data_IF_933144708235
#
_entry.id   IF_933144708235
#
_cell.length_a   1.000
_cell.length_b   1.000
_cell.length_c   1.000
_cell.angle_alpha   90.00
_cell.angle_beta   90.00
_cell.angle_gamma   90.00
#
_symmetry.space_group_name_H-M   'P 1'
#
loop_
_entity.id
_entity.type
_entity.pdbx_description
1 polymer ?
#
# COMPACT_ATOMS: atom_id res chain seq x y z
N UNK A 1 20.01 7.54 -9.91
CA UNK A 1 18.48 8.30 -10.25
C UNK A 1 18.51 8.47 -8.75
N UNK A 2 17.10 9.90 -8.64
CA UNK A 2 16.84 10.37 -8.01
C UNK A 2 15.51 9.62 -6.65
N UNK A 3 16.13 9.77 -5.45
CA UNK A 3 15.59 8.81 -4.75
C UNK A 3 13.83 9.09 -4.35
N UNK A 4 13.58 10.45 -4.82
CA UNK A 4 12.39 10.84 -4.98
C UNK A 4 11.31 9.62 -5.96
N UNK A 5 12.30 9.35 -7.18
CA UNK A 5 10.99 8.11 -7.96
C UNK A 5 11.22 6.95 -7.15
N UNK A 6 11.69 6.40 -5.56
CA UNK A 6 11.46 5.30 -4.86
C UNK A 6 10.61 5.61 -3.98
N UNK A 7 9.98 6.69 -3.97
CA UNK A 7 8.46 6.87 -3.01
C UNK A 7 7.76 7.10 -3.91
N UNK A 8 6.54 6.26 -2.93
CA UNK A 8 5.66 6.44 -3.24
C UNK A 8 4.23 7.08 -2.07
N UNK A 9 2.91 7.33 -2.54
CA UNK A 9 2.17 7.95 -1.40
C UNK A 9 1.17 6.87 -1.42
N UNK A 10 0.92 6.43 -0.31
CA UNK A 10 -0.55 5.97 0.00
C UNK A 10 -1.52 6.78 0.51
N UNK A 11 -2.95 6.29 -0.05
CA UNK A 11 -4.34 7.23 0.64
C UNK A 11 -4.72 6.39 1.31
N UNK A 12 -4.52 6.02 2.19
CA UNK A 12 -5.19 5.19 3.41
C UNK A 12 -5.92 6.51 4.44
N UNK A 13 -5.15 7.33 4.61
CA UNK A 13 -5.32 7.84 5.58
C UNK A 13 -6.47 9.34 5.16
N UNK A 14 -6.35 9.28 3.81
CA UNK A 14 -7.03 10.38 2.91
C UNK A 14 -8.71 9.69 2.32
N UNK A 15 -8.01 8.67 2.00
CA UNK A 15 -9.61 7.63 1.69
C UNK A 15 -10.49 8.04 2.45
N UNK A 16 -10.80 7.98 3.65
CA UNK A 16 -11.71 7.40 4.55
C UNK A 16 -11.57 8.36 6.52
N UNK A 17 -12.74 9.31 6.97
CA UNK A 17 -12.68 10.34 8.17
C UNK A 17 -12.17 9.21 9.21
N UNK A 18 -11.64 7.98 9.26
CA UNK A 18 -10.98 7.64 10.67
C UNK A 18 -10.22 6.27 10.19
N UNK A 19 -8.79 5.63 10.37
CA UNK A 19 -7.81 5.30 10.15
C UNK A 19 -6.63 5.29 11.47
N UNK A 20 -6.17 4.30 11.57
CA UNK A 20 -5.30 3.91 12.82
C UNK A 20 -4.17 4.82 12.89
N UNK A 21 -3.67 5.72 12.15
CA UNK A 21 -2.42 6.48 12.52
C UNK A 21 -2.41 7.32 13.48
N UNK A 22 -0.92 7.58 13.78
CA UNK A 22 -0.83 8.57 15.46
C UNK A 22 -0.97 10.11 14.64
N UNK A 23 -1.39 11.00 15.52
CA UNK A 23 -0.83 12.42 14.93
C UNK A 23 -1.84 12.95 13.86
N UNK A 24 -2.71 12.01 13.35
CA UNK A 24 -2.81 13.05 12.05
C UNK A 24 -4.48 13.85 12.37
N UNK A 25 -5.28 13.93 13.68
CA UNK A 25 -6.59 14.39 13.72
C UNK A 25 -6.77 15.60 13.38
N UNK A 26 -5.31 16.25 13.59
CA UNK A 26 -5.39 17.93 13.27
C UNK A 26 -4.83 17.98 11.97
N UNK A 27 -4.67 17.01 11.26
CA UNK A 27 -3.89 17.10 9.84
C UNK A 27 -4.82 17.17 8.75
N UNK A 28 -5.86 16.43 8.86
CA UNK A 28 -7.08 16.21 8.17
C UNK A 28 -8.61 17.38 8.29
N UNK A 29 -8.76 17.77 7.11
CA UNK A 29 -10.06 19.15 7.22
C UNK A 29 -11.03 18.81 8.44
N UNK A 30 -11.36 19.39 9.46
CA UNK A 30 -11.67 18.91 10.20
C UNK A 30 -13.45 18.93 9.82
N UNK A 31 -14.30 19.39 9.08
CA UNK A 31 -15.32 18.60 8.94
C UNK A 31 -15.11 17.29 8.28
N UNK A 32 -14.18 17.00 7.91
CA UNK A 32 -13.83 15.28 7.01
C UNK A 32 -15.28 15.01 6.70
N UNK A 33 -15.88 15.85 5.62
CA UNK A 33 -16.94 16.02 4.50
C UNK A 33 -16.50 15.16 3.44
N UNK A 34 -16.60 13.99 2.38
CA UNK A 34 -16.54 13.47 1.38
C UNK A 34 -15.75 14.48 0.24
N UNK A 35 -16.27 15.39 0.02
CA UNK A 35 -15.81 16.84 -0.34
C UNK A 35 -14.85 17.22 -0.21
N UNK A 36 -14.18 17.47 1.38
CA UNK A 36 -13.10 18.16 1.88
C UNK A 36 -12.57 16.63 1.85
N UNK A 37 -12.12 15.70 2.03
CA UNK A 37 -11.51 14.73 2.09
C UNK A 37 -10.95 14.84 0.74
N UNK A 38 -11.62 14.53 -0.15
CA UNK A 38 -11.49 14.46 -1.70
C UNK A 38 -10.36 15.72 -1.88
N UNK A 39 -10.93 17.01 -2.10
CA UNK A 39 -10.11 18.46 -2.36
C UNK A 39 -8.50 18.22 -1.41
N UNK A 40 -8.62 17.42 -0.09
CA UNK A 40 -7.50 17.17 0.48
C UNK A 40 -6.63 16.40 0.02
N UNK A 41 -7.28 14.94 -0.44
CA UNK A 41 -6.44 13.97 -1.40
C UNK A 41 -5.68 14.73 -2.86
N UNK A 42 -6.74 15.49 -3.40
CA UNK A 42 -6.21 16.04 -4.85
C UNK A 42 -4.56 17.20 -4.48
N UNK A 43 -4.78 17.83 -3.27
CA UNK A 43 -3.55 18.80 -3.07
C UNK A 43 -2.66 18.18 -2.52
N UNK A 44 -2.81 17.09 -1.96
CA UNK A 44 -1.69 15.71 -2.02
C UNK A 44 -1.06 15.17 -2.51
N UNK A 45 -1.84 14.53 -3.97
CA UNK A 45 -1.54 13.99 -5.11
C UNK A 45 -1.15 15.51 -6.07
N UNK A 46 -1.57 16.56 -6.32
CA UNK A 46 -0.69 17.57 -6.88
C UNK A 46 0.60 17.92 -6.20
N UNK A 47 0.89 17.96 -5.09
CA UNK A 47 2.05 18.21 -4.31
C UNK A 47 3.35 17.16 -4.54
N UNK A 48 2.03 15.43 -4.40
CA UNK A 48 3.39 14.53 -4.64
C UNK A 48 4.18 14.67 -6.11
N UNK A 49 2.99 15.02 -6.87
CA UNK A 49 3.44 14.70 -8.59
C UNK A 49 4.26 15.52 -8.92
N UNK A 50 4.16 17.43 -8.27
CA UNK A 50 5.24 18.33 -8.57
C UNK A 50 6.49 18.24 -8.23
N UNK A 51 6.50 17.15 -6.99
CA UNK A 51 7.46 16.31 -6.35
C UNK A 51 8.57 15.38 -6.87
N UNK A 52 7.78 15.04 -8.15
CA UNK A 52 8.15 13.58 -8.62
C UNK A 52 8.02 12.49 -8.41
N UNK A 53 7.24 12.24 -6.94
CA UNK A 53 6.64 11.09 -6.75
C UNK A 53 5.38 10.34 -8.07
N UNK A 54 6.43 9.37 -8.62
CA UNK A 54 4.96 8.46 -9.22
C UNK A 54 4.18 7.31 -9.10
N UNK A 55 4.33 6.62 -7.83
CA UNK A 55 4.08 5.73 -7.65
C UNK A 55 2.59 6.35 -6.09
N UNK A 56 1.20 5.71 -6.95
CA UNK A 56 0.09 6.05 -5.64
C UNK A 56 -0.56 5.11 -5.65
N UNK A 57 -0.38 4.13 -4.32
CA UNK A 57 -0.90 3.51 -3.86
C UNK A 57 -2.12 3.48 -2.69
N UNK A 58 -3.35 3.04 -3.10
CA UNK A 58 -4.89 2.74 -2.32
C UNK A 58 -5.18 1.26 -2.45
N UNK A 59 -6.56 0.96 -1.54
CA UNK A 59 -7.16 -0.19 -1.57
C UNK A 59 -8.63 -0.42 -1.70
N UNK A 60 -9.40 -1.25 -1.79
CA UNK A 60 -10.76 -1.48 -1.41
C UNK A 60 -10.92 -0.89 -0.28
N UNK A 61 -10.89 -1.08 0.92
CA UNK A 61 -10.58 -0.92 1.88
C UNK A 61 -10.35 1.07 2.40
N UNK A 62 -10.19 1.63 2.12
CA UNK A 62 -9.61 2.55 2.03
C UNK A 62 -10.72 3.69 1.61
N UNK A 63 -11.86 3.54 2.31
CA UNK A 63 -13.44 4.08 2.09
C UNK A 63 -13.58 4.39 0.94
N UNK A 64 -13.75 6.05 0.16
CA UNK A 64 -13.23 6.24 -1.01
C UNK A 64 -12.21 6.73 -2.04
N UNK A 65 -10.97 6.47 -1.50
CA UNK A 65 -9.76 6.38 -1.79
C UNK A 65 -9.38 5.97 -3.62
N UNK A 66 -10.58 4.96 -4.20
CA UNK A 66 -10.16 5.06 -5.62
C UNK A 66 -10.72 5.67 -6.13
N UNK A 67 -12.11 6.03 -5.58
CA UNK A 67 -12.55 7.15 -6.53
C UNK A 67 -12.11 8.31 -6.20
N UNK A 68 -11.50 9.23 -5.52
CA UNK A 68 -10.79 10.23 -5.61
C UNK A 68 -9.47 10.38 -6.24
N UNK A 69 -9.18 9.45 -6.39
CA UNK A 69 -7.69 8.86 -7.26
C UNK A 69 -7.94 8.72 -8.74
N UNK A 70 -9.16 8.17 -9.11
CA UNK A 70 -9.77 8.06 -10.53
C UNK A 70 -10.04 9.32 -10.82
N UNK A 71 -10.68 10.33 -10.04
CA UNK A 71 -11.13 11.02 -10.84
C UNK A 71 -9.83 12.34 -10.55
N UNK A 72 -8.81 12.22 -9.55
CA UNK A 72 -7.83 13.29 -9.70
C UNK A 72 -6.98 12.69 -11.45
N UNK A 73 -7.08 11.30 -11.39
CA UNK A 73 -5.98 11.14 -12.91
C UNK A 73 -6.98 11.52 -14.05
N UNK A 74 -7.99 11.40 -13.83
CA UNK A 74 -8.79 11.87 -15.02
C UNK A 74 -8.98 13.32 -15.31
N UNK A 75 -8.61 14.34 -14.30
CA UNK A 75 -9.01 15.49 -14.14
C UNK A 75 -7.74 16.27 -14.74
N UNK A 76 -6.72 15.58 -13.84
CA UNK A 76 -5.25 15.89 -14.13
C UNK A 76 -4.50 15.16 -15.19
N UNK A 77 -4.57 14.33 -16.04
CA UNK A 77 -3.89 13.38 -17.00
C UNK A 77 -2.63 13.55 -16.99
N UNK A 78 -2.22 13.12 -15.44
CA UNK A 78 -0.80 13.12 -15.16
C UNK A 78 0.20 11.77 -15.50
N UNK A 79 1.01 11.87 -16.63
CA UNK A 79 1.93 10.93 -17.33
C UNK A 79 2.78 10.20 -16.18
N UNK A 80 3.44 9.28 -16.54
CA UNK A 80 4.26 8.15 -16.06
C UNK A 80 3.66 7.73 -14.49
N UNK A 81 2.64 7.98 -14.01
CA UNK A 81 1.76 7.36 -12.70
C UNK A 81 1.59 5.63 -12.60
N UNK A 82 2.51 5.27 -11.83
CA UNK A 82 1.71 3.76 -11.30
C UNK A 82 0.83 3.72 -10.59
N UNK A 83 -0.27 3.30 -10.76
CA UNK A 83 -1.03 3.07 -9.57
C UNK A 83 -1.18 1.49 -8.76
N UNK A 84 -1.62 1.36 -7.85
CA UNK A 84 -1.70 0.03 -7.03
C UNK A 84 -2.73 0.14 -5.88
N UNK A 85 -4.17 -1.03 -6.68
CA UNK A 85 -5.17 -1.02 -5.92
C UNK A 85 -4.72 -2.39 -4.67
N UNK A 86 -5.81 -3.09 -3.57
CA UNK A 86 -5.41 -3.98 -3.53
C UNK A 86 -7.30 -4.53 -2.74
N UNK A 87 -7.37 -6.15 -2.56
CA UNK A 87 -8.77 -6.70 -2.49
C UNK A 87 -8.45 -7.28 -1.61
N UNK A 88 -9.50 -8.09 -1.02
CA UNK A 88 -9.50 -8.57 0.73
C UNK A 88 -10.11 -7.81 1.52
N UNK A 89 -10.23 -7.04 1.53
CA UNK A 89 -11.03 -6.22 2.77
C UNK A 89 -12.10 -5.50 2.25
N UNK A 90 -13.13 -5.04 2.84
CA UNK A 90 -14.57 -4.57 2.16
C UNK A 90 -14.65 -3.32 3.39
N UNK A 91 -14.45 -2.18 2.63
CA UNK A 91 -14.86 -1.11 3.64
C UNK A 91 -16.36 -0.90 4.66
N UNK A 92 -17.10 -1.34 5.20
CA UNK A 92 -18.28 -1.06 6.02
C UNK A 92 -18.17 0.40 6.86
N UNK A 93 -17.74 0.79 7.31
CA UNK A 93 -17.77 1.93 7.92
C UNK A 93 -18.57 3.14 7.59
N UNK A 94 -18.91 2.98 6.40
CA UNK A 94 -20.21 4.05 5.84
C UNK A 94 -19.87 5.98 6.32
N UNK A 95 -18.26 5.77 6.09
CA UNK A 95 -18.16 7.40 6.26
C UNK A 95 -18.33 7.73 7.71
N UNK A 96 -18.71 6.65 8.57
CA UNK A 96 -18.95 7.14 10.05
C UNK A 96 -17.56 6.97 11.08
N UNK A 97 -17.31 7.98 11.64
CA UNK A 97 -15.58 8.08 12.33
C UNK A 97 -15.87 7.07 13.91
N UNK A 98 -16.91 6.29 13.92
CA UNK A 98 -16.68 5.65 14.94
C UNK A 98 -17.60 4.20 14.74
N UNK A 99 -17.53 3.98 13.91
CA UNK A 99 -18.06 2.90 13.22
C UNK A 99 -17.66 1.77 14.48
N UNK A 100 -18.26 0.46 14.53
CA UNK A 100 -17.24 -0.25 15.28
C UNK A 100 -16.83 -1.26 14.89
N UNK A 101 -17.25 -1.69 13.38
CA UNK A 101 -16.05 -2.03 12.43
C UNK A 101 -15.95 -1.07 11.00
N UNK A 102 -14.73 -1.11 10.94
CA UNK A 102 -14.60 -0.59 9.86
C UNK A 102 -14.44 -1.22 8.71
N UNK A 103 -13.85 -2.33 8.63
CA UNK A 103 -13.52 -3.19 7.35
C UNK A 103 -13.78 -5.14 7.69
N UNK A 104 -13.96 -5.81 6.43
CA UNK A 104 -13.83 -7.45 7.00
C UNK A 104 -13.21 -7.92 5.82
N UNK A 105 -12.16 -8.84 6.11
CA UNK A 105 -11.53 -9.45 5.63
C UNK A 105 -11.92 -11.01 4.91
N UNK A 106 -12.02 -10.88 3.29
CA UNK A 106 -12.19 -12.05 2.85
C UNK A 106 -11.45 -12.43 1.83
N UNK A 107 -10.63 -13.72 1.83
CA UNK A 107 -10.22 -13.98 0.70
C UNK A 107 -10.54 -15.49 -0.05
N UNK A 108 -11.40 -14.37 -1.04
CA UNK A 108 -12.64 -15.32 -1.51
C UNK A 108 -12.81 -15.36 -3.21
N UNK A 109 -12.68 -16.53 -4.19
CA UNK A 109 -12.76 -15.72 -5.67
C UNK A 109 -13.74 -15.13 -5.47
N UNK A 110 -15.17 -15.23 -4.91
CA UNK A 110 -16.39 -14.23 -5.10
C UNK A 110 -15.68 -12.69 -4.55
N UNK A 111 -15.58 -12.96 -3.58
CA UNK A 111 -14.84 -10.94 -3.21
C UNK A 111 -14.22 -10.86 -4.03
N UNK A 112 -12.85 -11.43 -4.80
CA UNK A 112 -12.18 -11.22 -5.74
C UNK A 112 -12.73 -10.50 -6.94
N UNK A 113 -13.74 -11.28 -7.66
CA UNK A 113 -14.19 -10.66 -8.86
C UNK A 113 -15.18 -9.60 -8.61
N UNK A 114 -15.64 -9.13 -7.49
CA UNK A 114 -16.96 -8.44 -7.41
C UNK A 114 -15.59 -6.76 -6.82
N UNK A 115 -14.86 -7.13 -5.95
CA UNK A 115 -13.82 -6.01 -5.73
C UNK A 115 -12.85 -5.69 -6.90
N UNK A 116 -12.67 -6.77 -7.85
CA UNK A 116 -11.79 -6.38 -8.92
C UNK A 116 -12.48 -5.51 -10.32
N UNK A 117 -13.96 -5.81 -10.46
CA UNK A 117 -14.97 -5.13 -11.42
C UNK A 117 -15.39 -3.65 -10.75
N UNK A 118 -15.36 -3.28 -9.09
CA UNK A 118 -15.45 -2.08 -8.48
C UNK A 118 -14.43 -1.16 -8.14
N UNK A 119 -12.94 -2.23 -8.53
CA UNK A 119 -11.69 -1.06 -8.82
C UNK A 119 -11.43 -0.26 -10.01
N UNK A 120 -12.24 -1.85 -11.14
CA UNK A 120 -12.01 -1.45 -13.09
C UNK A 120 -13.02 -0.14 -12.89
N UNK A 121 -14.18 -0.09 -12.02
CA UNK A 121 -15.20 1.43 -12.46
C UNK A 121 -14.76 2.79 -12.43
N UNK A 122 -13.34 2.32 -10.62
CA UNK A 122 -12.76 3.44 -10.86
C UNK A 122 -11.36 3.99 -11.37
N UNK A 123 -10.76 3.07 -11.47
CA UNK A 123 -9.11 3.07 -12.47
C UNK A 123 -8.77 2.52 -13.48
N UNK A 124 -9.85 1.69 -14.35
CA UNK A 124 -9.40 0.88 -15.15
C UNK A 124 -8.31 1.05 -15.52
N UNK A 125 -7.90 2.11 -16.92
CA UNK A 125 -6.41 1.83 -18.14
C UNK A 125 -5.52 1.96 -16.71
N UNK A 126 -6.13 2.77 -15.79
CA UNK A 126 -4.83 3.17 -14.67
C UNK A 126 -4.64 2.20 -14.08
N UNK A 127 -4.98 1.40 -13.59
CA UNK A 127 -4.40 -0.04 -12.53
C UNK A 127 -3.36 -0.70 -13.23
N UNK A 128 -1.91 -0.42 -12.91
CA UNK A 128 -0.96 -1.04 -12.88
C UNK A 128 -0.71 -2.44 -12.22
N UNK A 129 -1.35 -2.11 -10.49
CA UNK A 129 -0.88 -3.30 -9.59
C UNK A 129 -2.06 -3.72 -9.64
N UNK A 130 -2.49 -5.09 -8.95
CA UNK A 130 -3.51 -5.54 -8.20
C UNK A 130 -3.16 -6.66 -7.21
N UNK A 131 -2.98 -6.10 -5.91
CA UNK A 131 -2.48 -6.67 -4.99
C UNK A 131 -3.40 -7.65 -4.06
N UNK A 132 -3.46 -8.76 -3.25
CA UNK A 132 -4.30 -9.45 -2.38
C UNK A 132 -4.08 -8.54 -0.72
N UNK A 133 -4.44 -8.21 -0.45
CA UNK A 133 -4.65 -7.47 0.62
C UNK A 133 -4.56 -7.89 2.18
N UNK A 134 -3.66 -7.50 3.35
CA UNK A 134 -2.94 -8.19 4.29
C UNK A 134 -3.14 -9.62 4.22
N UNK A 135 -2.48 -10.47 3.09
CA UNK A 135 -1.88 -11.99 2.98
C UNK A 135 -1.23 -12.25 4.64
N UNK A 136 -1.76 -13.41 4.83
CA UNK A 136 -0.53 -14.39 5.91
C UNK A 136 -0.74 -16.03 5.50
N UNK A 137 -0.47 -16.35 5.83
CA UNK A 137 0.16 -17.93 5.55
C UNK A 137 -1.11 -18.96 6.45
N UNK A 138 -1.70 -18.39 6.74
CA UNK A 138 -3.24 -19.18 7.05
C UNK A 138 -4.05 -18.76 6.16
N UNK A 139 -3.81 -17.63 5.37
CA UNK A 139 -4.92 -17.16 3.70
C UNK A 139 -5.20 -18.45 2.98
N UNK A 140 -6.78 -18.78 2.90
CA UNK A 140 -7.43 -20.04 2.36
C UNK A 140 -7.06 -19.52 0.69
N UNK A 141 -6.47 -18.25 0.26
CA UNK A 141 -5.96 -18.19 -0.77
C UNK A 141 -5.05 -18.92 -1.66
N UNK A 142 -4.06 -19.87 -0.48
CA UNK A 142 -2.83 -20.58 -0.72
C UNK A 142 -3.23 -21.90 -1.67
N UNK A 143 -5.24 -22.58 -0.81
CA UNK A 143 -5.23 -23.89 -0.89
C UNK A 143 -6.67 -23.42 -2.27
N UNK A 144 -6.94 -22.39 -2.82
CA UNK A 144 -8.08 -21.91 -3.66
C UNK A 144 -6.98 -22.27 -5.18
N UNK A 145 -7.70 -23.06 -5.85
CA UNK A 145 -7.09 -23.05 -7.23
C UNK A 145 -7.73 -22.38 -8.10
N UNK A 146 -9.38 -21.72 -7.98
CA UNK A 146 -10.03 -21.43 -8.69
C UNK A 146 -9.59 -19.74 -8.64
N UNK A 147 -8.97 -19.20 -7.46
CA UNK A 147 -8.83 -18.01 -7.30
C UNK A 147 -7.35 -17.82 -7.43
N UNK A 148 -6.75 -18.63 -6.91
CA UNK A 148 -5.20 -18.50 -8.08
C UNK A 148 -5.47 -18.06 -9.77
N UNK A 149 -5.97 -18.80 -10.41
CA UNK A 149 -6.17 -19.01 -11.73
C UNK A 149 -7.03 -17.61 -11.75
N UNK A 150 -7.67 -17.71 -11.19
CA UNK A 150 -8.17 -15.88 -11.67
C UNK A 150 -7.56 -14.76 -11.37
N UNK A 151 -6.72 -14.96 -10.33
CA UNK A 151 -5.57 -13.68 -10.20
C UNK A 151 -4.97 -13.88 -11.51
N UNK A 152 -4.66 -14.85 -11.58
CA UNK A 152 -3.08 -15.51 -13.26
C UNK A 152 -4.29 -14.52 -14.54
N UNK A 153 -5.39 -14.92 -14.70
CA UNK A 153 -6.07 -14.30 -15.64
C UNK A 153 -6.32 -12.58 -15.94
N UNK A 154 -5.98 -12.02 -14.56
CA UNK A 154 -5.57 -10.36 -15.09
C UNK A 154 -4.70 -10.38 -15.57
N UNK A 155 -3.53 -10.56 -14.82
CA UNK A 155 -2.32 -10.59 -15.60
C UNK A 155 -2.27 -10.44 -17.04
N UNK A 156 -3.00 -10.99 -17.65
CA UNK A 156 -3.05 -11.62 -18.98
C UNK A 156 -3.10 -9.53 -19.73
N UNK A 157 -4.67 -8.87 -18.52
CA UNK A 157 -4.80 -7.65 -19.14
C UNK A 157 -3.66 -6.55 -19.02
N UNK A 158 -2.62 -6.75 -18.30
CA UNK A 158 -1.59 -5.84 -18.05
C UNK A 158 -1.36 -5.88 -17.01
N UNK A 159 -2.06 -6.05 -16.14
CA UNK A 159 -1.60 -5.77 -14.40
C UNK A 159 -1.31 -6.62 -13.52
N UNK A 160 -0.42 -6.46 -13.41
CA UNK A 160 0.78 -6.82 -12.23
C UNK A 160 0.33 -7.37 -10.80
N UNK A 161 -0.17 -8.65 -10.91
CA UNK A 161 -0.17 -8.94 -9.58
C UNK A 161 0.53 -9.22 -8.64
N UNK A 162 0.04 -8.84 -7.49
CA UNK A 162 0.46 -9.17 -5.79
C UNK A 162 0.09 -9.15 -4.90
N UNK A 163 0.97 -8.97 -3.67
CA UNK A 163 0.08 -9.11 -2.33
C UNK A 163 0.94 -8.31 -0.89
N UNK A 164 0.05 -7.92 -0.42
CA UNK A 164 0.30 -7.18 0.62
C UNK A 164 0.39 -8.32 2.18
N UNK A 165 1.62 -8.41 3.24
CA UNK A 165 1.41 -8.91 4.00
C UNK A 165 0.82 -8.20 5.22
N UNK A 166 0.77 -8.95 6.48
CA UNK A 166 -0.15 -8.82 7.92
C UNK A 166 0.26 -9.78 8.71
N UNK A 167 0.21 -9.34 10.04
CA UNK A 167 1.05 -9.84 11.59
C UNK A 167 2.20 -10.23 11.22
N UNK A 168 2.95 -11.49 12.63
CA UNK A 168 3.92 -11.27 13.07
C UNK A 168 4.79 -12.30 11.67
N UNK A 169 4.32 -13.27 11.35
CA UNK A 169 4.77 -14.28 10.14
C UNK A 169 4.87 -13.65 8.62
N UNK A 170 5.19 -12.54 8.55
CA UNK A 170 5.23 -11.55 7.81
C UNK A 170 6.67 -12.44 6.47
N UNK A 171 7.81 -12.64 7.00
CA UNK A 171 8.88 -13.11 6.57
C UNK A 171 8.15 -14.71 5.79
N UNK A 172 7.76 -15.80 6.44
CA UNK A 172 7.22 -17.04 5.85
C UNK A 172 5.92 -16.62 5.09
N UNK A 173 5.16 -15.92 5.08
CA UNK A 173 4.31 -15.98 4.63
C UNK A 173 4.93 -14.75 3.09
N UNK A 174 5.75 -14.21 3.13
CA UNK A 174 6.85 -13.78 1.41
C UNK A 174 7.12 -14.71 0.81
N UNK A 175 7.51 -15.70 1.64
CA UNK A 175 8.69 -16.52 0.91
C UNK A 175 7.75 -17.53 0.49
N UNK A 176 6.45 -18.37 1.32
CA UNK A 176 5.27 -19.11 0.54
C UNK A 176 4.42 -18.28 -0.71
N UNK A 177 4.14 -17.19 -0.67
CA UNK A 177 3.71 -16.53 -1.98
C UNK A 177 4.33 -16.06 -2.81
N UNK A 178 5.72 -15.64 -3.02
CA UNK A 178 6.90 -15.89 -3.59
C UNK A 178 6.96 -17.01 -4.81
N UNK A 179 6.79 -18.00 -4.00
CA UNK A 179 6.99 -19.33 -4.43
C UNK A 179 5.79 -19.93 -4.95
N UNK A 180 4.65 -19.17 -4.86
CA UNK A 180 3.74 -19.54 -5.72
C UNK A 180 3.80 -19.91 -6.85
N UNK A 181 3.02 -20.51 -7.52
CA UNK A 181 2.71 -20.91 -9.69
C UNK A 181 1.81 -21.09 -9.74
N UNK A 182 1.13 -20.33 -10.73
CA UNK A 182 -0.13 -20.97 -11.49
C UNK A 182 0.39 -21.42 -13.23
N UNK A 183 0.33 -22.66 -13.51
CA UNK A 183 1.13 -23.15 -15.20
C UNK A 183 2.06 -22.84 -15.35
N UNK A 184 2.98 -23.20 -13.78
CA UNK A 184 4.35 -23.11 -14.42
C UNK A 184 5.24 -21.68 -14.51
N UNK A 185 4.16 -20.82 -14.14
CA UNK A 185 4.62 -19.39 -13.87
C UNK A 185 4.50 -18.44 -12.71
N UNK A 186 5.28 -17.90 -11.78
CA UNK A 186 5.28 -16.94 -10.60
C UNK A 186 3.86 -16.42 -10.78
N UNK A 187 2.75 -16.47 -9.56
CA UNK A 187 1.92 -15.38 -9.70
C UNK A 187 2.30 -14.31 -9.52
N UNK A 188 2.65 -13.78 -8.23
CA UNK A 188 3.28 -13.02 -7.69
C UNK A 188 4.45 -12.16 -8.58
N UNK A 189 4.11 -10.76 -8.75
CA UNK A 189 5.14 -9.90 -9.52
C UNK A 189 5.68 -8.32 -8.42
N UNK A 190 4.77 -8.38 -7.52
CA UNK A 190 5.16 -7.60 -6.59
C UNK A 190 4.47 -7.88 -4.96
N UNK A 191 5.57 -7.07 -3.68
CA UNK A 191 5.23 -7.37 -2.74
C UNK A 191 5.17 -6.23 -1.61
N UNK A 192 4.13 -5.86 -0.49
CA UNK A 192 4.35 -4.52 -0.30
C UNK A 192 4.10 -5.44 1.63
N UNK A 193 5.44 -4.88 2.51
CA UNK A 193 5.08 -5.93 3.72
C UNK A 193 6.10 -4.53 4.47
N UNK A 194 5.50 -4.67 5.64
CA UNK A 194 5.80 -4.24 6.91
C UNK A 194 7.41 -3.67 7.29
N UNK A 195 7.64 -3.05 6.93
CA UNK A 195 9.38 -2.40 7.47
C UNK A 195 9.58 -0.94 8.02
N UNK A 196 10.22 -0.88 8.95
CA UNK A 196 10.52 0.01 9.71
C UNK A 196 12.14 0.26 10.53
N UNK A 197 12.32 0.68 11.33
CA UNK A 197 13.61 0.71 11.92
C UNK A 197 13.41 0.32 13.48
N UNK A 198 12.01 -0.08 13.78
CA UNK A 198 11.40 -0.46 14.94
C UNK A 198 10.84 -2.08 14.41
N UNK A 199 10.47 -2.45 13.33
CA UNK A 199 10.06 -3.75 12.50
C UNK A 199 10.94 -4.03 11.92
N UNK A 200 12.06 -5.01 11.70
CA UNK A 200 12.96 -5.33 10.53
C UNK A 200 13.22 -7.12 10.33
N UNK A 201 12.11 -7.28 11.12
CA UNK A 201 11.62 -9.35 10.86
C UNK A 201 11.77 -9.55 9.37
N UNK A 202 10.87 -9.05 8.28
CA UNK A 202 10.73 -9.58 7.21
C UNK A 202 11.84 -8.90 6.17
N UNK A 203 12.85 -8.26 6.47
CA UNK A 203 13.88 -7.74 5.91
C UNK A 203 14.13 -8.62 5.07
N UNK A 204 15.00 -10.00 5.06
CA UNK A 204 15.88 -11.03 4.83
C UNK A 204 14.60 -11.96 3.60
N UNK A 205 13.24 -12.06 4.07
CA UNK A 205 12.60 -12.19 2.97
C UNK A 205 12.20 -11.57 2.31
N UNK A 206 11.79 -10.51 2.88
CA UNK A 206 12.07 -9.18 1.63
C UNK A 206 13.17 -9.48 0.44
N UNK A 207 14.30 -9.62 0.94
CA UNK A 207 15.57 -9.88 0.07
C UNK A 207 15.68 -10.78 -1.24
N UNK A 208 15.43 -11.56 -0.62
CA UNK A 208 15.11 -12.82 -1.20
C UNK A 208 13.85 -12.75 -2.45
N UNK A 209 12.72 -12.22 -2.21
CA UNK A 209 11.97 -11.69 -3.26
C UNK A 209 12.43 -11.08 -4.15
N UNK A 210 12.87 -9.85 -3.70
CA UNK A 210 13.42 -8.97 -5.11
C UNK A 210 14.99 -9.94 -5.55
N UNK A 211 15.72 -10.96 -4.84
CA UNK A 211 16.58 -11.16 -5.79
C UNK A 211 16.08 -12.24 -6.66
N UNK A 212 14.83 -12.82 -6.21
CA UNK A 212 13.83 -13.64 -7.12
C UNK A 212 12.76 -12.48 -8.36
N UNK A 213 13.54 -11.52 -8.16
CA UNK A 213 12.49 -10.81 -9.06
C UNK A 213 11.01 -9.56 -8.94
N UNK A 214 10.66 -9.95 -7.41
CA UNK A 214 9.47 -8.88 -7.02
C UNK A 214 9.55 -7.63 -7.11
N UNK A 215 9.17 -6.84 -7.49
CA UNK A 215 9.17 -5.51 -6.90
C UNK A 215 8.40 -5.09 -5.30
N UNK A 216 9.66 -4.55 -4.70
CA UNK A 216 9.65 -4.75 -3.10
C UNK A 216 8.45 -3.21 -2.85
N UNK A 217 7.58 -3.45 -2.28
CA UNK A 217 7.08 -1.95 -1.46
C UNK A 217 6.88 -1.86 0.01
N UNK A 218 7.72 -1.43 0.78
CA UNK A 218 7.73 -1.03 1.74
C UNK A 218 6.85 -0.45 2.30
N UNK A 219 5.56 -0.56 3.31
CA UNK A 219 4.51 -0.12 3.84
C UNK A 219 4.90 0.25 5.63
N UNK A 220 4.49 1.31 5.98
CA UNK A 220 4.02 1.53 7.51
C UNK A 220 6.02 2.08 7.91
N UNK A 221 6.90 2.52 7.12
CA UNK A 221 7.91 3.18 7.09
C UNK A 221 8.40 3.70 8.12
N UNK A 222 6.95 4.51 9.03
CA UNK A 222 7.18 6.05 10.05
C UNK A 222 6.44 4.96 11.16
N UNK A 223 6.26 3.76 11.33
CA UNK A 223 5.94 2.78 12.01
C UNK A 223 4.41 3.71 12.56
N UNK A 224 3.53 3.17 11.71
CA UNK A 224 2.08 4.48 11.73
C UNK A 224 2.18 5.77 12.55
N UNK A 225 3.26 6.40 12.02
CA UNK A 225 3.19 8.07 12.75
C UNK A 225 4.25 7.98 13.93
N UNK A 226 4.08 6.88 14.42
CA UNK A 226 5.28 7.08 15.76
C UNK A 226 7.29 7.31 15.40
N UNK A 227 7.44 7.06 14.12
CA UNK A 227 8.75 7.68 14.20
C UNK A 227 8.93 9.11 13.60
N UNK A 228 7.55 9.66 13.18
CA UNK A 228 7.31 11.04 13.12
C UNK A 228 7.42 12.05 14.31
N UNK A 229 6.44 10.99 15.02
CA UNK A 229 5.78 12.00 16.46
C UNK A 229 6.53 11.53 17.66
N UNK A 230 7.05 10.57 17.79
CA UNK A 230 7.66 9.86 19.27
C UNK A 230 8.56 9.22 19.14
N UNK A 231 9.68 9.84 18.18
CA UNK A 231 11.02 8.97 17.60
C UNK A 231 11.73 8.61 19.29
N UNK A 232 12.20 7.19 18.55
CA UNK A 232 13.19 7.13 20.20
C UNK A 232 14.56 8.05 20.02
N UNK A 233 14.88 7.64 21.26
CA UNK A 233 16.01 8.70 21.68
C UNK A 233 17.13 8.78 20.67
N UNK A 234 17.65 7.51 20.52
CA UNK A 234 18.94 7.34 19.76
C UNK A 234 18.50 7.64 18.60
N UNK A 235 17.20 7.99 17.86
CA UNK A 235 17.25 9.04 16.72
C UNK A 235 17.20 10.08 16.70
N UNK A 236 16.34 10.42 17.63
CA UNK A 236 16.42 11.82 17.99
C UNK A 236 18.15 12.76 17.85
N UNK A 237 18.90 11.83 19.01
CA UNK A 237 20.52 12.05 18.70
C UNK A 237 21.02 12.11 17.30
N UNK A 238 20.68 10.78 16.07
CA UNK A 238 20.97 11.03 14.95
C UNK A 238 20.60 12.32 14.05
N UNK A 239 19.15 12.62 14.42
CA UNK A 239 18.33 13.91 13.47
C UNK A 239 19.05 14.87 13.57
N UNK A 240 20.02 15.32 15.11
CA UNK A 240 19.95 16.36 15.74
C UNK A 240 21.66 16.54 14.89
N UNK A 241 22.26 15.42 14.55
CA UNK A 241 23.82 15.35 14.07
C UNK A 241 23.81 15.94 12.61
N UNK A 242 22.92 15.49 11.85
CA UNK A 242 22.85 15.42 10.48
C UNK A 242 21.63 17.05 10.33
N UNK A 243 21.58 18.17 10.83
CA UNK A 243 20.09 18.92 10.89
C UNK A 243 18.58 18.41 10.07
N UNK A 244 18.47 16.56 10.13
CA UNK A 244 17.12 16.27 9.45
C UNK A 244 16.27 15.94 10.42
N UNK A 245 14.76 15.83 10.10
CA UNK A 245 14.10 15.87 10.78
C UNK A 245 13.74 14.11 11.03
N UNK A 246 13.02 13.69 12.24
CA UNK A 246 12.82 12.01 12.30
C UNK A 246 12.54 10.98 11.13
N UNK A 247 11.32 12.32 10.74
CA UNK A 247 10.49 11.45 9.70
C UNK A 247 11.45 11.16 8.22
N UNK A 248 12.32 12.01 8.13
CA UNK A 248 13.51 11.75 6.78
C UNK A 248 14.34 11.05 7.18
N UNK A 249 14.67 11.00 8.50
CA UNK A 249 16.03 9.79 9.24
C UNK A 249 15.00 8.36 8.57
N UNK A 250 14.03 8.25 9.26
CA UNK A 250 13.36 6.51 9.06
C UNK A 250 13.18 6.92 7.22
N UNK A 251 12.92 7.64 6.74
CA UNK A 251 13.25 7.33 5.31
C UNK A 251 14.17 6.91 4.47
N UNK A 252 14.76 7.65 5.01
CA UNK A 252 16.33 7.59 4.66
C UNK A 252 16.83 6.21 5.16
N UNK A 253 16.73 5.76 6.28
CA UNK A 253 16.83 4.34 6.71
C UNK A 253 16.14 3.16 5.74
N UNK A 254 15.15 3.25 5.61
CA UNK A 254 14.58 2.50 4.41
C UNK A 254 14.90 2.47 3.04
N UNK A 255 15.47 3.87 2.56
CA UNK A 255 15.41 4.03 1.22
C UNK A 255 17.02 3.26 0.92
N UNK A 256 18.01 3.52 2.30
CA UNK A 256 19.62 3.02 2.26
C UNK A 256 19.53 1.60 2.46
N UNK A 257 18.75 0.89 1.80
CA UNK A 257 18.79 -0.61 1.86
C UNK A 257 19.03 -1.11 0.53
N UNK A 258 19.03 0.24 -0.74
CA UNK A 258 19.91 -0.17 -1.66
C UNK A 258 21.19 -0.71 -2.10
N UNK A 259 21.45 -1.77 -0.94
CA UNK A 259 22.69 -3.01 -0.90
C UNK A 259 21.71 -3.77 -1.32
N UNK A 260 20.67 -4.11 -1.24
CA UNK A 260 19.92 -5.27 -0.58
C UNK A 260 18.70 -5.61 -1.63
N UNK A 261 18.46 -4.49 -2.47
CA UNK A 261 17.44 -4.30 -2.92
C UNK A 261 17.88 -2.92 -4.50
#
# INVERSE_FOLDING_TARGET
MNAIHRLGIGLAALGRPAYINVGRADELPPGRSVEQMREATWDVLDAAYAAGIRWVDVARSYGRAEEFLGGWLTARGPDDVTVSSKWGYTYVGEWKTDAPVHEVKEHSLGRYRTQYEETRAFLDEYLSVYQVHSLTEESPLFQDVRLQAALAEASADGVRIGFSTSGPGQADTIRRAAALEVSGQRLFSTVQSTWNVLETSAGEALREAHDAGLHVLLKEVLANGRLATQPPAAMQTVAARKPVQPDALALAAALRRHLIW
#
